data_IF_774837916740
#
_entry.id   IF_774837916740
#
_cell.length_a   1.000
_cell.length_b   1.000
_cell.length_c   1.000
_cell.angle_alpha   90.00
_cell.angle_beta   90.00
_cell.angle_gamma   90.00
#
_symmetry.space_group_name_H-M   'P 1'
#
loop_
_entity.id
_entity.type
_entity.pdbx_description
1 polymer ?
#
# COMPACT_ATOMS: atom_id res chain seq x y z
N UNK A 1 20.26 17.38 2.49
CA UNK A 1 19.07 17.44 2.00
C UNK A 1 18.90 17.91 0.74
N UNK A 2 18.97 19.23 0.12
CA UNK A 2 19.63 19.67 -1.35
C UNK A 2 20.34 19.00 -2.45
N UNK A 3 21.54 18.32 -1.49
CA UNK A 3 22.36 17.13 -2.48
C UNK A 3 21.66 16.29 -3.20
N UNK A 4 20.46 15.99 -2.71
CA UNK A 4 20.30 14.05 -2.45
C UNK A 4 18.63 14.78 -3.25
N UNK A 5 18.10 15.59 -3.32
CA UNK A 5 16.60 15.27 -3.98
C UNK A 5 17.28 15.78 -5.71
N UNK A 6 18.56 16.47 -5.81
CA UNK A 6 19.19 16.20 -7.16
C UNK A 6 19.93 15.07 -7.57
N UNK A 7 19.75 13.76 -7.15
CA UNK A 7 19.75 12.75 -7.49
C UNK A 7 18.70 12.09 -8.54
N UNK A 8 19.70 12.08 -9.69
CA UNK A 8 18.51 11.13 -10.74
C UNK A 8 17.40 10.27 -10.47
N UNK A 9 17.71 9.76 -9.59
CA UNK A 9 16.99 8.43 -8.97
C UNK A 9 15.45 8.33 -8.73
N UNK A 10 15.49 10.20 -7.91
CA UNK A 10 13.92 10.82 -7.67
C UNK A 10 13.40 10.87 -8.56
N UNK A 11 14.08 11.13 -9.65
CA UNK A 11 13.29 11.69 -11.06
C UNK A 11 13.32 10.50 -11.52
N UNK A 12 13.46 9.52 -11.61
CA UNK A 12 13.71 8.28 -12.27
C UNK A 12 12.08 7.83 -11.86
N UNK A 13 12.21 7.96 -10.15
CA UNK A 13 10.71 7.28 -9.83
C UNK A 13 9.27 8.25 -10.12
N UNK A 14 9.24 9.33 -10.30
CA UNK A 14 8.80 10.10 -11.15
C UNK A 14 8.46 10.22 -11.98
N UNK A 15 9.52 9.81 -13.13
CA UNK A 15 9.19 9.49 -14.67
C UNK A 15 8.56 8.03 -14.67
N UNK A 16 8.60 7.08 -13.77
CA UNK A 16 8.23 6.28 -13.93
C UNK A 16 6.54 6.22 -13.07
N UNK A 17 6.30 7.22 -12.15
CA UNK A 17 4.72 7.69 -11.48
C UNK A 17 3.93 8.32 -13.17
N UNK A 18 4.78 9.04 -13.82
CA UNK A 18 5.02 9.48 -15.14
C UNK A 18 4.06 8.73 -16.05
N UNK A 19 5.22 7.72 -16.28
CA UNK A 19 4.58 6.82 -17.25
C UNK A 19 3.40 5.59 -16.81
N UNK A 20 3.48 5.32 -16.02
CA UNK A 20 2.20 3.71 -15.34
C UNK A 20 1.28 4.88 -15.18
N UNK A 21 0.51 5.95 -14.37
CA UNK A 21 -0.86 6.07 -14.22
C UNK A 21 -1.31 6.49 -15.45
N UNK A 22 -0.63 7.48 -16.19
CA UNK A 22 -1.18 7.67 -17.65
C UNK A 22 -1.78 6.31 -18.35
N UNK A 23 -1.32 5.24 -17.86
CA UNK A 23 -1.34 3.79 -18.60
C UNK A 23 -2.51 3.37 -17.69
N UNK A 24 -2.64 3.36 -16.53
CA UNK A 24 -3.63 2.99 -15.56
C UNK A 24 -5.25 3.91 -15.81
N UNK A 25 -4.80 5.07 -15.74
CA UNK A 25 -5.97 6.18 -16.08
C UNK A 25 -6.56 5.74 -17.59
N UNK A 26 -5.84 5.34 -18.64
CA UNK A 26 -6.84 4.79 -19.83
C UNK A 26 -6.96 3.89 -20.03
N UNK A 27 -6.05 2.44 -19.35
CA UNK A 27 -6.77 1.47 -18.84
C UNK A 27 -8.44 1.72 -18.27
N UNK A 28 -8.68 2.28 -17.01
CA UNK A 28 -9.77 2.55 -16.74
C UNK A 28 -10.78 3.42 -17.46
N UNK A 29 -10.07 4.36 -18.13
CA UNK A 29 -11.28 4.88 -19.39
C UNK A 29 -11.97 3.69 -19.85
N UNK A 30 -10.70 2.78 -20.46
CA UNK A 30 -11.15 1.89 -21.64
C UNK A 30 -12.19 0.88 -21.16
N UNK A 31 -11.92 0.31 -19.76
CA UNK A 31 -13.28 -0.85 -18.97
C UNK A 31 -14.12 0.22 -18.90
N UNK A 32 -14.48 1.84 -18.33
CA UNK A 32 -15.77 2.64 -18.06
C UNK A 32 -16.54 2.42 -19.57
N UNK A 33 -15.47 2.48 -20.74
CA UNK A 33 -16.09 2.69 -22.26
C UNK A 33 -16.85 1.84 -22.55
N UNK A 34 -15.83 0.73 -22.45
CA UNK A 34 -16.36 -1.59 -22.93
C UNK A 34 -17.59 -1.59 -21.67
N UNK A 35 -17.49 -1.50 -20.76
CA UNK A 35 -18.82 -1.74 -19.49
C UNK A 35 -20.27 -0.51 -20.05
N UNK A 36 -20.12 0.53 -20.78
CA UNK A 36 -21.19 1.31 -21.03
C UNK A 36 -21.44 0.74 -22.08
N UNK A 37 -20.81 0.73 -23.26
CA UNK A 37 -20.93 -0.15 -24.83
C UNK A 37 -21.87 -1.51 -24.14
N UNK A 38 -21.35 -2.34 -23.22
CA UNK A 38 -22.04 -3.98 -22.50
C UNK A 38 -23.40 -3.46 -22.07
N UNK A 39 -23.85 -2.67 -21.56
CA UNK A 39 -24.67 -2.63 -21.29
C UNK A 39 -26.00 -1.64 -21.96
N UNK A 40 -25.39 -0.38 -22.61
CA UNK A 40 -26.04 0.03 -23.35
C UNK A 40 -26.82 1.25 -22.28
N UNK A 41 -26.25 1.48 -21.53
CA UNK A 41 -26.83 2.39 -20.41
C UNK A 41 -25.98 2.97 -19.54
N UNK A 42 -25.43 4.42 -19.49
CA UNK A 42 -24.75 4.78 -18.07
C UNK A 42 -25.03 4.65 -16.77
N UNK A 43 -26.28 4.16 -16.75
CA UNK A 43 -26.87 3.70 -15.24
C UNK A 43 -25.81 2.49 -14.42
N UNK A 44 -24.96 2.94 -13.03
CA UNK A 44 -24.44 2.47 -12.33
C UNK A 44 -24.89 1.29 -12.04
N UNK A 45 -25.91 1.32 -11.76
CA UNK A 45 -26.62 0.14 -10.98
C UNK A 45 -27.21 -1.00 -11.88
N UNK A 46 -27.12 -0.95 -13.48
CA UNK A 46 -27.09 -1.78 -14.19
C UNK A 46 -25.95 -3.11 -13.59
N UNK A 47 -24.52 -2.31 -13.78
CA UNK A 47 -23.16 -2.90 -13.44
C UNK A 47 -23.04 -3.54 -12.09
N UNK A 48 -23.90 -2.61 -11.10
CA UNK A 48 -23.36 -3.14 -9.74
C UNK A 48 -24.35 -4.85 -9.62
N UNK A 49 -25.77 -4.24 -10.04
CA UNK A 49 -26.56 -5.72 -10.23
C UNK A 49 -26.15 -6.72 -10.64
N UNK A 50 -25.37 -6.83 -11.74
CA UNK A 50 -25.18 -7.72 -12.58
C UNK A 50 -23.49 -8.22 -11.62
N UNK A 51 -22.76 -7.83 -11.33
CA UNK A 51 -21.84 -7.95 -9.98
C UNK A 51 -22.22 -8.64 -9.33
N UNK A 52 -23.31 -8.06 -8.41
CA UNK A 52 -24.17 -9.13 -7.14
C UNK A 52 -24.77 -10.35 -8.14
N UNK A 53 -25.29 -10.49 -9.01
CA UNK A 53 -25.91 -11.54 -9.42
C UNK A 53 -24.77 -13.05 -9.68
N UNK A 54 -23.31 -12.24 -10.59
CA UNK A 54 -22.28 -12.76 -10.82
C UNK A 54 -21.83 -13.76 -9.51
N UNK A 55 -21.69 -12.53 -8.32
CA UNK A 55 -21.04 -12.95 -7.18
C UNK A 55 -22.23 -14.41 -6.69
N UNK A 56 -23.42 -13.63 -6.42
CA UNK A 56 -24.46 -14.96 -6.13
C UNK A 56 -24.09 -16.55 -7.03
N UNK A 57 -24.39 -16.28 -8.27
CA UNK A 57 -23.64 -17.68 -8.62
C UNK A 57 -22.70 -18.10 -8.45
N UNK A 58 -21.44 -17.67 -8.36
CA UNK A 58 -20.34 -18.29 -7.35
C UNK A 58 -20.07 -18.39 -6.25
N UNK A 59 -21.32 -18.12 -5.34
CA UNK A 59 -21.66 -18.49 -4.23
C UNK A 59 -22.04 -19.69 -3.64
N UNK A 60 -23.12 -19.74 -4.84
CA UNK A 60 -24.52 -20.69 -5.06
C UNK A 60 -23.51 -22.56 -5.55
N UNK A 61 -22.30 -22.34 -6.20
CA UNK A 61 -21.43 -22.76 -6.11
C UNK A 61 -20.90 -23.92 -5.75
N UNK A 62 -21.19 -25.23 -5.25
CA UNK A 62 -20.82 -26.54 -4.90
C UNK A 62 -18.59 -26.12 -5.10
N UNK A 63 -18.46 -25.92 -6.30
CA UNK A 63 -16.68 -25.82 -5.89
C UNK A 63 -16.05 -24.85 -5.38
N UNK A 64 -16.71 -23.76 -4.60
CA UNK A 64 -16.06 -22.58 -3.89
C UNK A 64 -15.54 -22.95 -2.72
N UNK A 65 -14.58 -22.45 -2.48
CA UNK A 65 -14.05 -22.96 -0.96
C UNK A 65 -14.96 -22.18 -0.34
N UNK A 66 -14.65 -22.52 1.20
CA UNK A 66 -16.07 -21.94 2.29
C UNK A 66 -15.72 -20.16 2.28
N UNK A 67 -13.74 -20.15 2.21
CA UNK A 67 -13.25 -18.54 2.32
C UNK A 67 -13.92 -17.89 1.68
N UNK A 68 -13.63 -18.51 0.04
CA UNK A 68 -14.27 -17.48 -0.56
C UNK A 68 -15.57 -17.21 -0.76
N UNK A 69 -16.32 -18.18 -0.26
CA UNK A 69 -17.89 -17.73 0.02
C UNK A 69 -18.32 -16.46 1.15
N UNK A 70 -17.21 -16.68 2.19
CA UNK A 70 -17.48 -15.73 2.81
C UNK A 70 -17.32 -14.33 2.49
N UNK A 71 -16.18 -14.67 1.54
CA UNK A 71 -15.78 -13.11 0.58
C UNK A 71 -16.73 -12.69 -0.05
N UNK A 72 -17.35 -13.91 -0.96
CA UNK A 72 -18.39 -13.28 -1.57
C UNK A 72 -19.28 -12.94 -1.00
N UNK A 73 -20.02 -13.30 0.01
CA UNK A 73 -21.24 -12.97 0.65
C UNK A 73 -20.74 -11.14 1.32
N UNK A 74 -20.01 -11.21 1.70
CA UNK A 74 -19.52 -9.68 2.49
C UNK A 74 -19.27 -8.67 1.10
N UNK A 75 -19.29 -9.04 0.09
CA UNK A 75 -18.91 -7.94 -0.97
C UNK A 75 -20.24 -8.01 -2.04
N UNK A 76 -21.29 -8.48 -1.95
CA UNK A 76 -22.58 -9.47 -1.80
C UNK A 76 -23.32 -8.22 -0.95
N UNK A 77 -23.38 -8.15 0.14
CA UNK A 77 -23.76 -7.37 1.15
C UNK A 77 -23.27 -6.25 1.06
N UNK A 78 -21.90 -5.62 0.91
CA UNK A 78 -21.53 -4.01 0.77
C UNK A 78 -22.16 -3.55 -0.43
N UNK A 79 -22.06 -4.29 -2.01
CA UNK A 79 -22.51 -3.82 -2.99
C UNK A 79 -24.17 -3.57 -3.09
N UNK A 80 -24.88 -4.47 -2.11
CA UNK A 80 -26.34 -4.37 -2.00
C UNK A 80 -26.63 -2.97 -1.10
N UNK A 81 -25.73 -2.56 -0.01
CA UNK A 81 -25.88 -1.32 0.82
C UNK A 81 -25.56 0.08 -0.15
N UNK A 82 -24.76 -0.01 -1.12
CA UNK A 82 -24.48 1.43 -2.21
C UNK A 82 -25.49 1.00 -3.04
N UNK A 83 -26.03 0.15 -3.30
CA UNK A 83 -27.42 0.18 -3.96
C UNK A 83 -28.68 0.64 -3.55
N UNK A 84 -28.74 0.40 -2.40
CA UNK A 84 -29.98 1.09 -1.18
C UNK A 84 -29.69 2.14 -0.88
N UNK A 85 -28.97 2.58 -0.46
CA UNK A 85 -28.35 4.18 -0.48
C UNK A 85 -28.06 5.44 -2.13
N UNK A 86 -28.47 4.54 -3.14
CA UNK A 86 -27.59 4.91 -4.21
C UNK A 86 -26.63 6.00 -4.54
N UNK A 87 -25.53 4.92 -3.67
CA UNK A 87 -24.32 5.73 -4.12
C UNK A 87 -23.32 5.13 -4.78
N UNK A 88 -22.89 5.74 -6.06
CA UNK A 88 -22.05 4.69 -7.05
C UNK A 88 -20.54 4.71 -6.79
N UNK A 89 -20.27 3.58 -5.98
CA UNK A 89 -18.63 3.84 -5.77
C UNK A 89 -17.62 3.67 -6.80
N UNK A 90 -17.87 3.18 -8.22
CA UNK A 90 -17.39 3.51 -9.10
C UNK A 90 -17.67 4.24 -10.16
N UNK A 91 -17.44 5.85 -9.59
CA UNK A 91 -18.20 6.88 -10.10
C UNK A 91 -16.39 7.64 -10.51
N UNK A 92 -16.77 7.57 -12.09
CA UNK A 92 -15.43 7.96 -13.23
C UNK A 92 -15.20 9.78 -12.58
N UNK A 93 -14.23 9.80 -11.61
CA UNK A 93 -13.90 10.74 -11.10
C UNK A 93 -12.21 10.61 -10.44
N UNK A 94 -11.50 11.85 -10.86
CA UNK A 94 -10.22 11.77 -9.89
C UNK A 94 -9.96 11.55 -9.01
N UNK A 95 -10.81 11.52 -8.28
CA UNK A 95 -10.46 11.04 -6.71
C UNK A 95 -10.74 9.88 -6.11
N UNK A 96 -11.24 8.91 -7.21
CA UNK A 96 -12.09 7.92 -7.21
C UNK A 96 -11.24 6.83 -7.88
N UNK A 97 -10.31 7.64 -9.27
CA UNK A 97 -9.33 7.04 -9.39
C UNK A 97 -7.91 6.91 -8.89
N UNK A 98 -7.92 8.22 -8.08
CA UNK A 98 -6.44 8.06 -7.23
C UNK A 98 -7.00 7.10 -5.87
N UNK A 99 -7.94 7.27 -5.66
CA UNK A 99 -8.48 6.40 -3.98
C UNK A 99 -8.18 4.91 -4.59
N UNK A 100 -8.70 4.41 -6.06
CA UNK A 100 -8.73 2.86 -6.78
C UNK A 100 -7.34 2.55 -6.90
N UNK A 101 -6.21 3.55 -7.30
CA UNK A 101 -5.16 3.33 -7.82
C UNK A 101 -4.15 3.12 -6.36
N UNK A 102 -4.22 4.08 -5.35
CA UNK A 102 -3.25 3.84 -3.68
C UNK A 102 -3.96 2.32 -3.22
N UNK A 103 -5.35 2.02 -3.36
CA UNK A 103 -5.92 0.80 -2.74
C UNK A 103 -5.19 -0.35 -3.46
N UNK A 104 -4.87 -0.02 -4.75
CA UNK A 104 -4.03 -1.55 -5.50
C UNK A 104 -2.81 -1.51 -5.19
N UNK A 105 -1.86 -0.27 -5.35
CA UNK A 105 -0.72 0.34 -5.08
C UNK A 105 0.15 -0.50 -4.03
N UNK A 106 -0.73 -0.21 -2.72
CA UNK A 106 -0.49 -0.53 -1.55
C UNK A 106 0.43 -1.54 -1.13
N UNK A 107 0.08 -3.02 -1.99
CA UNK A 107 -0.01 -4.56 -1.84
C UNK A 107 1.41 -4.45 -2.32
N UNK A 108 1.82 -4.21 -3.29
CA UNK A 108 3.16 -4.23 -3.53
C UNK A 108 3.94 -3.17 -4.28
N UNK A 109 3.05 -2.44 -5.60
CA UNK A 109 4.00 -1.13 -5.69
C UNK A 109 4.81 -0.09 -5.21
N UNK A 110 4.11 0.29 -4.32
CA UNK A 110 4.30 1.83 -3.09
C UNK A 110 5.60 0.77 -2.29
N UNK A 111 5.53 -0.35 -1.86
CA UNK A 111 6.54 -1.36 -0.97
C UNK A 111 7.54 -0.92 -1.84
N UNK A 112 7.44 -1.44 -3.05
CA UNK A 112 8.63 -1.98 -4.01
C UNK A 112 9.82 -0.48 -4.52
N UNK A 113 8.81 0.70 -4.62
CA UNK A 113 9.50 1.71 -4.81
C UNK A 113 10.23 2.10 -3.42
N UNK A 114 9.98 2.41 -2.93
CA UNK A 114 9.75 2.57 -1.57
C UNK A 114 11.35 1.85 -0.90
N UNK A 115 11.52 0.56 -1.14
CA UNK A 115 12.41 -0.39 -0.86
C UNK A 115 13.46 -0.22 -1.97
N UNK A 116 13.54 0.34 -2.96
CA UNK A 116 14.74 0.53 -4.10
C UNK A 116 15.36 2.02 -3.53
N UNK A 117 14.80 2.88 -2.80
CA UNK A 117 14.73 4.22 -2.69
C UNK A 117 15.25 4.11 -1.63
N UNK A 118 14.82 3.54 -0.27
CA UNK A 118 15.97 3.36 1.10
C UNK A 118 17.35 2.59 0.92
N UNK A 119 16.98 1.56 -0.25
CA UNK A 119 18.32 0.75 -0.28
C UNK A 119 19.51 1.37 -0.65
N UNK A 120 18.96 2.18 -1.98
CA UNK A 120 20.17 3.06 -2.65
C UNK A 120 20.49 4.24 -1.32
N UNK A 121 19.74 5.07 -0.61
CA UNK A 121 20.03 5.70 0.41
C UNK A 121 21.42 5.34 1.19
N UNK A 122 20.93 3.80 1.90
CA UNK A 122 21.97 3.40 2.35
C UNK A 122 23.51 2.84 1.66
N UNK A 123 23.20 2.50 0.98
CA UNK A 123 24.30 1.79 -0.26
C UNK A 123 24.95 2.60 -1.04
N UNK A 124 24.75 4.01 -1.25
CA UNK A 124 25.35 5.60 -1.70
C UNK A 124 26.55 5.52 -1.35
N UNK A 125 26.90 5.49 -0.10
CA UNK A 125 28.33 5.71 0.63
C UNK A 125 29.10 4.89 0.52
N UNK A 126 28.88 3.26 0.93
CA UNK A 126 29.51 2.31 0.74
C UNK A 126 30.60 2.02 -0.34
N UNK A 127 29.70 2.45 -1.70
CA UNK A 127 30.18 2.37 -3.06
C UNK A 127 31.28 3.91 -3.56
N UNK A 128 30.88 4.69 -2.65
CA UNK A 128 31.25 6.50 -2.66
C UNK A 128 32.92 6.24 -2.23
N UNK A 129 32.99 5.93 -0.97
CA UNK A 129 34.30 5.37 0.24
C UNK A 129 34.36 7.11 0.70
N UNK A 130 32.87 7.54 1.04
CA UNK A 130 32.70 9.01 1.32
C UNK A 130 32.70 8.59 3.89
N UNK A 131 32.49 7.41 3.89
CA UNK A 131 32.69 6.61 5.17
C UNK A 131 33.79 7.34 5.70
N UNK A 132 35.17 6.78 4.62
CA UNK A 132 36.28 6.81 5.32
C UNK A 132 36.92 8.49 5.36
N UNK A 133 35.86 9.65 4.62
CA UNK A 133 36.21 10.97 4.41
C UNK A 133 35.62 11.67 5.79
N UNK A 134 34.47 11.02 6.39
CA UNK A 134 33.22 11.14 7.45
C UNK A 134 34.30 11.18 8.78
N UNK A 135 34.95 9.89 8.64
CA UNK A 135 35.75 9.19 10.09
C UNK A 135 37.26 9.97 10.21
N UNK A 136 37.40 11.08 9.04
CA UNK A 136 38.09 12.48 9.82
C UNK A 136 38.00 12.86 10.70
N UNK A 137 36.35 13.60 11.22
CA UNK A 137 35.81 14.13 12.26
C UNK A 137 35.31 13.35 13.05
N UNK A 138 35.19 13.00 14.18
CA UNK A 138 34.59 12.40 15.57
C UNK A 138 33.20 12.44 15.72
N UNK A 139 32.68 12.45 14.66
CA UNK A 139 30.81 12.17 14.36
C UNK A 139 30.60 10.74 15.10
N UNK A 140 29.72 10.87 16.14
CA UNK A 140 29.06 9.49 16.82
C UNK A 140 28.53 8.29 15.82
N UNK A 141 28.86 7.58 15.74
CA UNK A 141 28.45 6.38 14.69
C UNK A 141 26.27 6.26 14.58
N UNK A 142 26.06 6.35 15.31
CA UNK A 142 24.40 6.29 15.87
C UNK A 142 24.14 7.79 15.12
N UNK A 143 24.92 9.29 14.97
CA UNK A 143 24.12 10.02 14.12
C UNK A 143 24.28 10.07 12.94
N UNK A 144 24.72 8.90 12.62
CA UNK A 144 24.93 9.20 11.12
C UNK A 144 23.79 8.67 10.59
N UNK A 145 23.68 7.14 11.30
CA UNK A 145 22.25 6.54 10.74
C UNK A 145 21.39 7.00 11.09
N UNK A 146 21.04 7.89 12.34
CA UNK A 146 20.05 9.06 12.31
C UNK A 146 19.64 9.82 11.22
N UNK A 147 20.97 10.38 10.71
CA UNK A 147 20.73 11.23 9.59
C UNK A 147 19.82 10.66 8.19
N UNK A 148 20.18 8.90 8.43
CA UNK A 148 20.41 8.40 7.03
C UNK A 148 18.63 7.83 7.88
N UNK A 149 18.44 7.56 8.70
CA UNK A 149 16.80 7.50 9.40
C UNK A 149 15.63 8.64 8.39
N UNK A 150 16.53 9.93 9.03
CA UNK A 150 15.43 10.84 8.81
C UNK A 150 15.52 11.04 7.45
N UNK A 151 16.46 10.77 6.86
CA UNK A 151 16.14 10.59 5.25
C UNK A 151 15.69 9.98 4.43
N UNK A 152 15.49 8.97 4.94
CA UNK A 152 14.74 7.44 4.62
C UNK A 152 13.02 8.27 4.34
N UNK A 153 12.78 8.51 5.99
CA UNK A 153 11.43 8.94 6.29
C UNK A 153 11.01 9.99 5.52
N UNK A 154 11.77 11.24 4.86
CA UNK A 154 11.40 12.03 4.39
C UNK A 154 11.28 11.72 2.93
N UNK A 155 12.06 10.85 2.21
CA UNK A 155 11.77 11.03 1.32
C UNK A 155 10.53 9.52 0.63
N UNK A 156 10.28 8.84 1.88
CA UNK A 156 9.27 8.42 1.30
C UNK A 156 8.14 8.99 1.87
N UNK A 157 7.90 10.16 2.73
CA UNK A 157 7.30 10.66 2.93
C UNK A 157 6.69 11.70 1.53
N UNK A 158 7.74 12.10 0.79
CA UNK A 158 7.71 12.91 -0.47
C UNK A 158 6.84 11.70 -1.40
N UNK A 159 7.68 10.75 -2.13
CA UNK A 159 7.16 9.63 -2.76
C UNK A 159 5.59 9.90 -2.63
N UNK A 160 5.24 9.02 -1.32
CA UNK A 160 3.74 8.52 -0.95
C UNK A 160 2.87 10.01 -1.76
N UNK A 161 3.06 10.93 -0.99
CA UNK A 161 2.36 12.22 -1.57
C UNK A 161 2.60 12.90 -3.02
N UNK A 162 3.97 12.40 -3.69
CA UNK A 162 3.95 13.04 -4.99
C UNK A 162 2.76 12.05 -5.92
N UNK A 163 3.18 10.71 -5.30
CA UNK A 163 2.16 8.97 -5.51
C UNK A 163 0.55 9.91 -5.52
N UNK A 164 -0.12 10.57 -4.69
CA UNK A 164 -0.85 11.49 -4.72
C UNK A 164 -1.72 12.12 -5.88
N UNK A 165 -0.60 13.05 -5.31
CA UNK A 165 -0.45 14.39 -5.90
C UNK A 165 -0.55 14.01 -7.61
N UNK A 166 0.22 13.20 -8.32
CA UNK A 166 0.40 13.05 -9.98
C UNK A 166 -0.96 12.10 -10.33
N UNK A 167 -1.26 10.91 -9.59
CA UNK A 167 -2.76 10.84 -9.80
C UNK A 167 -3.76 11.37 -10.03
N UNK A 168 -3.94 12.66 -8.90
CA UNK A 168 -4.91 13.40 -9.04
C UNK A 168 -4.57 14.29 -10.27
N UNK A 169 -4.00 14.60 -10.83
CA UNK A 169 -3.48 15.43 -11.58
C UNK A 169 -3.98 14.93 -12.74
N UNK A 170 -3.34 13.64 -12.80
CA UNK A 170 -3.14 12.97 -14.16
C UNK A 170 -4.67 12.42 -14.81
N UNK A 171 -5.54 11.97 -13.51
CA UNK A 171 -6.94 11.78 -13.62
C UNK A 171 -8.16 12.92 -13.56
N UNK A 172 -7.43 13.79 -12.86
CA UNK A 172 -7.97 15.01 -12.98
C UNK A 172 -8.92 15.69 -14.51
N UNK A 173 -7.50 15.14 -15.19
CA UNK A 173 -7.79 15.84 -16.67
C UNK A 173 -8.10 14.95 -17.75
N UNK A 174 -8.63 13.61 -17.20
CA UNK A 174 -9.10 12.87 -18.04
C UNK A 174 -10.88 12.22 -17.49
N UNK A 175 -10.77 12.28 -16.35
CA UNK A 175 -11.97 11.75 -15.67
C UNK A 175 -12.79 13.51 -14.81
N UNK A 176 -12.30 14.33 -15.04
CA UNK A 176 -12.93 15.48 -14.20
C UNK A 176 -12.17 15.68 -12.63
N UNK A 177 -12.04 16.89 -12.02
CA UNK A 177 -11.54 17.11 -10.69
C UNK A 177 -12.84 16.65 -9.73
N UNK A 178 -13.94 16.31 -10.01
CA UNK A 178 -14.83 16.47 -9.32
C UNK A 178 -14.89 14.66 -7.95
N UNK A 179 -16.28 15.21 -6.86
CA UNK A 179 -16.04 13.93 -6.01
C UNK A 179 -15.26 13.64 -4.88
N UNK A 180 -14.97 14.93 -4.30
CA UNK A 180 -14.35 15.33 -2.91
C UNK A 180 -15.42 15.08 -1.90
N UNK A 181 -16.58 15.00 -2.01
CA UNK A 181 -17.82 14.97 -0.96
C UNK A 181 -18.61 14.09 -1.02
N UNK A 182 -18.15 13.13 -2.05
CA UNK A 182 -19.17 11.53 -2.22
C UNK A 182 -18.87 10.70 -0.86
N UNK A 183 -20.05 10.38 -0.20
CA UNK A 183 -20.44 9.59 0.62
C UNK A 183 -19.36 8.46 0.39
N UNK A 184 -18.35 7.96 1.05
CA UNK A 184 -18.01 6.47 1.19
C UNK A 184 -18.08 6.01 2.39
N UNK A 185 -18.99 5.03 2.49
CA UNK A 185 -18.79 3.81 3.70
C UNK A 185 -17.97 3.28 4.22
N UNK A 186 -17.55 3.80 5.14
CA UNK A 186 -16.47 3.25 6.21
C UNK A 186 -16.88 2.47 7.18
N UNK A 187 -15.88 1.29 8.32
CA UNK A 187 -16.53 1.11 9.21
C UNK A 187 -17.05 -0.81 9.90
N UNK A 188 -17.07 -0.95 8.22
CA UNK A 188 -17.18 -2.47 8.01
C UNK A 188 -16.63 -3.35 8.75
N UNK A 189 -17.31 -3.82 9.81
CA UNK A 189 -17.10 -4.85 11.04
C UNK A 189 -17.54 -5.97 10.65
N UNK A 190 -16.00 -7.20 10.78
CA UNK A 190 -17.11 -8.46 9.96
C UNK A 190 -17.04 -8.70 11.38
N UNK A 191 -18.56 -9.56 11.42
CA UNK A 191 -18.69 -10.59 12.50
C UNK A 191 -19.12 -11.94 11.82
N UNK A 192 -18.34 -12.49 11.73
CA UNK A 192 -18.27 -14.22 11.54
C UNK A 192 -18.36 -14.16 9.77
N UNK A 193 -19.70 -14.51 9.82
CA UNK A 193 -19.98 -14.70 8.05
C UNK A 193 -20.82 -13.59 7.75
N UNK A 194 -21.21 -12.83 8.70
CA UNK A 194 -22.14 -11.39 8.38
C UNK A 194 -21.36 -9.97 8.64
N UNK A 195 -21.72 -9.49 7.84
CA UNK A 195 -21.16 -7.55 7.56
C UNK A 195 -22.38 -7.09 8.80
N UNK A 196 -21.37 -6.43 10.36
CA UNK A 196 -21.81 -5.56 10.86
C UNK A 196 -22.06 -4.56 10.23
N UNK A 197 -23.44 -3.76 10.04
CA UNK A 197 -23.47 -2.43 9.20
C UNK A 197 -23.66 -1.58 10.47
N UNK A 198 -23.68 -1.69 12.08
CA UNK A 198 -24.27 -1.13 13.00
C UNK A 198 -23.07 0.35 13.18
N UNK A 199 -22.10 -0.06 13.00
CA UNK A 199 -21.38 0.85 12.91
C UNK A 199 -20.43 1.84 11.42
N UNK A 200 -21.65 1.42 9.94
CA UNK A 200 -20.72 1.74 9.24
C UNK A 200 -21.39 3.00 9.01
N UNK A 201 -20.58 4.07 8.97
CA UNK A 201 -20.12 5.47 8.74
C UNK A 201 -20.15 6.00 7.38
N UNK A 202 -21.37 6.88 7.01
CA UNK A 202 -20.78 7.75 5.45
C UNK A 202 -19.80 8.78 6.22
N UNK A 203 -18.47 9.04 5.15
CA UNK A 203 -17.33 9.98 5.71
C UNK A 203 -17.17 10.39 4.11
N UNK A 204 -16.66 11.08 4.47
CA UNK A 204 -16.63 12.06 2.78
C UNK A 204 -15.55 11.71 2.24
N UNK A 205 -15.39 11.43 1.22
CA UNK A 205 -14.12 11.20 -0.04
C UNK A 205 -13.20 11.53 0.73
N UNK A 206 -12.63 13.07 0.85
CA UNK A 206 -11.41 13.57 1.01
C UNK A 206 -11.11 12.87 2.42
N UNK A 207 -11.79 12.97 3.51
CA UNK A 207 -11.49 12.39 4.90
C UNK A 207 -10.83 10.96 4.03
N UNK A 208 -11.30 10.19 3.37
CA UNK A 208 -11.29 8.91 3.53
C UNK A 208 -10.21 9.11 2.92
N UNK A 209 -9.80 9.53 1.90
CA UNK A 209 -8.20 9.76 1.16
C UNK A 209 -7.17 9.92 2.36
N UNK A 210 -7.41 10.95 3.16
CA UNK A 210 -6.54 11.44 4.42
C UNK A 210 -6.47 10.03 5.14
N UNK A 211 -7.19 9.39 5.38
CA UNK A 211 -6.97 8.44 6.36
C UNK A 211 -6.40 7.17 5.46
N UNK A 212 -7.10 6.84 4.14
CA UNK A 212 -5.72 5.60 3.76
C UNK A 212 -4.76 5.95 2.90
N UNK A 213 -4.35 7.52 2.85
CA UNK A 213 -2.92 7.95 2.35
C UNK A 213 -2.09 7.80 3.89
N UNK A 214 -2.92 7.74 5.40
CA UNK A 214 -2.30 8.40 6.51
C UNK A 214 -1.66 6.67 6.27
N UNK A 215 -2.34 5.63 6.55
CA UNK A 215 -2.27 3.91 6.45
C UNK A 215 -0.96 3.36 5.39
N UNK A 216 -1.47 4.12 3.94
CA UNK A 216 0.14 4.04 3.20
C UNK A 216 0.75 4.34 3.38
N UNK A 217 0.80 5.83 4.23
CA UNK A 217 2.24 6.29 4.62
C UNK A 217 2.91 5.62 5.85
N UNK A 218 2.23 4.77 6.58
CA UNK A 218 2.56 4.07 7.26
C UNK A 218 3.53 2.50 7.45
N UNK A 219 2.56 1.90 6.23
CA UNK A 219 3.08 0.89 5.47
C UNK A 219 4.49 0.97 4.98
N UNK A 220 4.56 2.33 3.97
CA UNK A 220 5.87 2.89 3.52
C UNK A 220 7.10 3.02 4.44
N UNK A 221 6.44 3.42 5.56
CA UNK A 221 8.01 3.46 6.60
C UNK A 221 8.10 2.31 7.11
N UNK A 222 7.26 1.45 7.32
CA UNK A 222 7.96 0.01 7.83
C UNK A 222 8.74 -0.79 6.86
N UNK A 223 8.48 -0.74 5.61
CA UNK A 223 8.90 -0.88 4.42
C UNK A 223 10.26 -0.45 4.44
N UNK A 224 10.42 0.75 4.31
CA UNK A 224 11.66 1.80 4.40
C UNK A 224 12.32 1.31 5.35
N UNK A 225 11.98 1.07 6.60
CA UNK A 225 12.95 0.93 7.85
C UNK A 225 13.55 -0.53 7.89
N UNK A 226 12.72 -1.37 7.47
CA UNK A 226 13.34 -3.20 6.95
C UNK A 226 14.17 -2.90 5.85
N UNK A 227 14.30 -2.27 4.99
CA UNK A 227 15.15 -2.17 3.79
C UNK A 227 16.23 -1.59 4.04
N UNK A 228 16.12 -0.50 5.77
CA UNK A 228 17.44 -0.06 6.10
C UNK A 228 18.18 -0.76 6.55
N UNK A 229 17.28 -1.95 7.67
CA UNK A 229 17.76 -2.99 8.34
C UNK A 229 18.61 -4.07 7.41
N UNK A 230 17.98 -4.33 6.45
CA UNK A 230 18.90 -5.57 5.49
C UNK A 230 19.72 -4.82 4.70
N UNK A 231 19.82 -3.76 4.44
CA UNK A 231 21.24 -2.72 3.82
C UNK A 231 22.06 -2.74 5.02
N UNK A 232 22.00 -2.59 6.04
CA UNK A 232 22.65 -2.84 7.16
C UNK A 232 23.50 -3.74 7.32
N UNK A 233 22.80 -4.97 7.72
CA UNK A 233 22.95 -6.59 7.45
C UNK A 233 23.85 -6.86 6.63
N UNK A 234 23.59 -6.73 5.67
CA UNK A 234 23.77 -7.22 3.73
C UNK A 234 24.75 -6.26 3.40
N UNK A 235 25.95 -6.46 3.35
CA UNK A 235 27.39 -5.63 2.60
C UNK A 235 26.96 -5.55 0.93
N UNK A 236 26.11 -6.03 0.75
CA UNK A 236 25.68 -6.35 -0.86
C UNK A 236 24.49 -5.81 -1.31
N UNK A 237 24.51 -4.17 -1.81
CA UNK A 237 23.38 -3.61 -1.88
C UNK A 237 21.94 -4.57 -2.74
N UNK A 238 22.80 -5.13 -4.13
CA UNK A 238 21.95 -6.04 -4.82
C UNK A 238 21.39 -6.55 -4.10
N UNK A 239 22.10 -7.41 -3.45
CA UNK A 239 21.73 -8.78 -2.32
C UNK A 239 20.81 -8.03 -1.26
N UNK A 240 21.01 -7.18 -0.70
CA UNK A 240 20.02 -6.57 -0.07
C UNK A 240 18.43 -6.00 -0.32
N UNK A 241 18.65 -5.75 -1.33
CA UNK A 241 17.54 -5.29 -2.52
C UNK A 241 16.17 -6.62 -2.85
N UNK A 242 17.11 -7.83 -3.67
CA UNK A 242 16.76 -9.04 -3.81
C UNK A 242 16.65 -9.46 -2.77
N UNK A 243 17.25 -9.53 -1.54
CA UNK A 243 16.44 -10.69 -0.12
C UNK A 243 14.96 -9.43 0.12
N UNK A 244 14.80 -8.28 0.34
CA UNK A 244 13.37 -7.71 0.57
C UNK A 244 12.69 -7.52 -0.73
N UNK A 245 12.97 -7.45 -1.72
CA UNK A 245 12.06 -7.93 -2.98
C UNK A 245 11.55 -9.54 -2.76
N UNK A 246 12.07 -10.34 -2.65
CA UNK A 246 11.80 -11.89 -2.28
C UNK A 246 10.92 -11.79 -1.45
N UNK A 247 11.27 -10.87 0.17
CA UNK A 247 10.56 -11.11 1.51
C UNK A 247 8.99 -10.33 0.68
N UNK A 248 8.79 -9.19 0.07
CA UNK A 248 7.64 -8.66 -0.19
C UNK A 248 6.52 -9.26 -1.21
N UNK A 249 7.12 -10.26 -2.37
CA UNK A 249 6.63 -11.26 -3.00
C UNK A 249 6.31 -12.65 -2.48
N UNK A 250 6.73 -12.89 -1.59
CA UNK A 250 6.80 -14.15 -0.64
C UNK A 250 5.41 -14.08 0.22
N UNK A 251 5.16 -12.50 0.57
CA UNK A 251 4.11 -11.78 1.66
C UNK A 251 3.05 -12.00 0.76
N UNK A 252 2.77 -11.44 -0.26
CA UNK A 252 1.76 -11.62 -1.40
C UNK A 252 1.06 -12.81 -1.79
N UNK A 253 2.31 -13.81 -1.83
CA UNK A 253 1.91 -15.61 -2.27
C UNK A 253 1.44 -15.99 -0.97
N UNK A 254 1.89 -16.01 0.05
CA UNK A 254 1.30 -16.81 1.26
C UNK A 254 0.16 -15.90 1.87
N UNK A 255 -0.12 -14.40 1.54
CA UNK A 255 -1.17 -13.91 1.94
C UNK A 255 -2.73 -14.76 0.97
N UNK A 256 -2.30 -14.99 -0.15
CA UNK A 256 -3.21 -15.39 -1.00
C UNK A 256 -3.41 -16.83 -0.41
N UNK A 257 -2.31 -17.85 -0.20
CA UNK A 257 -2.06 -19.09 0.05
C UNK A 257 -2.82 -19.88 1.53
N UNK A 258 -2.61 -18.59 1.95
CA UNK A 258 -2.28 -19.25 3.78
C UNK A 258 -3.58 -18.76 4.41
N UNK A 259 -5.14 -19.86 4.17
CA UNK A 259 -6.28 -19.67 5.12
C UNK A 259 -5.45 -20.63 5.96
N UNK A 260 -4.70 -21.63 6.31
CA UNK A 260 -4.44 -23.07 7.09
C UNK A 260 -3.06 -22.69 8.50
N UNK A 261 -2.46 -21.28 7.79
CA UNK A 261 -1.21 -21.49 8.37
C UNK A 261 -1.56 -20.15 9.46
N UNK A 262 -2.24 -19.92 10.60
CA UNK A 262 -2.42 -19.10 11.35
C UNK A 262 -1.23 -18.37 11.85
N UNK A 263 0.18 -18.62 12.34
CA UNK A 263 1.31 -18.27 12.82
C UNK A 263 1.89 -16.91 11.98
N UNK A 264 1.14 -17.20 10.62
CA UNK A 264 1.48 -15.88 9.22
C UNK A 264 1.16 -14.98 9.92
N UNK A 265 0.41 -14.71 10.19
CA UNK A 265 -0.33 -13.44 10.76
C UNK A 265 0.70 -12.48 11.37
N UNK A 266 1.67 -12.78 12.00
CA UNK A 266 2.49 -12.39 12.75
C UNK A 266 3.65 -11.69 12.18
N UNK A 267 3.58 -11.91 10.04
CA UNK A 267 5.14 -11.87 9.85
C UNK A 267 4.74 -10.33 9.11
N UNK A 268 5.70 -9.18 9.10
CA UNK A 268 5.25 -7.83 8.47
C UNK A 268 4.60 -7.63 7.16
N UNK A 269 4.79 -8.64 6.50
CA UNK A 269 4.63 -8.72 5.04
C UNK A 269 2.71 -9.00 4.30
N UNK A 270 2.52 -9.73 5.56
CA UNK A 270 1.58 -10.16 5.39
C UNK A 270 0.39 -9.03 5.88
N UNK A 271 0.86 -8.04 7.04
CA UNK A 271 0.02 -7.10 7.45
C UNK A 271 0.25 -6.01 6.49
N UNK A 272 0.97 -5.51 5.49
CA UNK A 272 1.27 -4.21 4.81
C UNK A 272 -0.06 -4.15 4.03
N UNK A 273 -1.26 -4.68 3.62
CA UNK A 273 -2.57 -4.12 2.90
C UNK A 273 -3.14 -3.53 4.20
N UNK A 274 -3.11 -2.19 4.86
CA UNK A 274 -4.02 -1.89 5.95
C UNK A 274 -5.37 -1.04 5.20
N UNK A 275 -4.93 -0.58 4.22
CA UNK A 275 -6.27 0.15 3.24
C UNK A 275 -7.45 -0.88 3.07
N UNK A 276 -6.85 -2.02 3.21
CA UNK A 276 -8.38 -3.02 3.23
C UNK A 276 -9.01 -2.94 4.44
N UNK A 277 -8.86 -2.63 5.71
CA UNK A 277 -9.68 -2.89 6.41
C UNK A 277 -10.34 -1.40 6.61
N UNK A 278 -9.95 -0.52 5.94
CA UNK A 278 -11.40 0.55 5.87
C UNK A 278 -12.22 0.08 4.94
N UNK A 279 -12.17 -0.27 3.67
CA UNK A 279 -13.25 -0.69 3.12
C UNK A 279 -14.23 -2.06 3.20
N UNK A 280 -13.88 -3.09 4.45
CA UNK A 280 -14.70 -3.91 5.15
C UNK A 280 -13.85 -5.23 4.50
N UNK A 281 -12.52 -5.16 3.57
CA UNK A 281 -11.81 -6.31 3.19
C UNK A 281 -11.51 -7.13 4.27
N UNK A 282 -12.16 -8.47 4.03
CA UNK A 282 -11.58 -9.82 4.78
C UNK A 282 -10.14 -9.97 4.86
N UNK A 283 -9.49 -10.08 6.44
CA UNK A 283 -8.02 -10.16 6.53
C UNK A 283 -7.63 -11.53 5.84
N UNK A 284 -6.55 -11.36 5.23
CA UNK A 284 -5.99 -12.63 4.87
C UNK A 284 -5.91 -13.96 5.98
N UNK A 285 -6.09 -13.91 7.42
CA UNK A 285 -6.19 -14.48 8.06
C UNK A 285 -6.59 -14.02 8.78
N UNK A 286 -7.97 -15.29 9.98
CA UNK A 286 -8.85 -14.72 10.89
C UNK A 286 -8.22 -14.20 11.41
N UNK A 287 -8.75 -13.60 12.79
CA UNK A 287 -8.71 -12.79 14.16
C UNK A 287 -7.30 -11.87 13.70
N UNK A 288 -7.26 -11.38 12.47
CA UNK A 288 -6.87 -10.16 11.94
C UNK A 288 -7.83 -8.89 12.01
N UNK A 289 -7.05 -7.69 12.74
CA UNK A 289 -7.94 -6.04 12.04
C UNK A 289 -7.04 -5.10 12.25
N UNK A 290 -7.47 -4.22 12.03
CA UNK A 290 -6.24 -2.77 11.70
C UNK A 290 -5.11 -2.68 13.14
N UNK A 291 -5.81 -2.76 14.18
CA UNK A 291 -4.90 -2.58 15.24
C UNK A 291 -4.18 -3.54 15.76
N UNK A 292 -4.67 -4.82 14.96
CA UNK A 292 -3.36 -5.69 15.22
C UNK A 292 -2.74 -5.78 14.05
N UNK A 293 -2.77 -5.39 12.71
CA UNK A 293 -2.17 -4.78 12.13
C UNK A 293 -0.77 -3.65 12.43
N UNK A 294 -1.74 -2.61 12.73
CA UNK A 294 -0.95 -1.51 13.08
C UNK A 294 0.42 -1.95 13.92
N UNK A 295 0.14 -2.60 15.00
CA UNK A 295 0.92 -3.16 16.49
C UNK A 295 2.23 -4.42 16.10
N UNK A 296 1.57 -5.05 14.82
CA UNK A 296 2.71 -5.91 14.32
C UNK A 296 3.50 -5.32 13.44
N UNK A 297 3.22 -4.30 12.77
CA UNK A 297 4.19 -3.69 12.22
C UNK A 297 4.86 -2.93 12.67
N UNK A 298 4.42 -2.04 13.66
CA UNK A 298 4.97 -0.94 14.92
C UNK A 298 6.31 -2.08 15.60
N UNK A 299 5.45 -3.51 16.02
CA UNK A 299 6.96 -4.31 16.87
C UNK A 299 8.16 -4.50 15.82
N UNK A 300 7.71 -4.50 14.52
CA UNK A 300 8.56 -5.07 13.32
C UNK A 300 9.97 -3.88 13.45
N UNK A 301 8.74 -3.09 13.25
CA UNK A 301 9.85 -1.40 12.79
C UNK A 301 10.48 -0.73 14.05
N UNK A 302 10.03 -1.31 15.32
CA UNK A 302 10.91 -1.21 16.43
C UNK A 302 12.10 -2.03 16.53
N UNK A 303 12.12 -3.75 16.20
CA UNK A 303 13.02 -4.34 16.35
C UNK A 303 13.97 -4.17 15.11
N UNK A 304 13.55 -3.85 13.81
CA UNK A 304 14.43 -3.49 13.32
C UNK A 304 15.20 -2.41 12.97
N UNK A 305 14.96 -1.12 14.05
CA UNK A 305 15.55 0.02 14.49
C UNK A 305 16.79 -0.28 15.52
N UNK A 306 16.47 -0.97 16.46
CA UNK A 306 17.22 -1.96 17.69
C UNK A 306 18.44 -2.45 16.44
N UNK A 307 18.06 -3.57 16.03
CA UNK A 307 19.07 -4.37 14.70
C UNK A 307 19.78 -3.90 14.44
N UNK A 308 19.46 -2.37 13.74
CA UNK A 308 19.60 -1.73 12.40
C UNK A 308 21.10 -1.17 13.22
N UNK A 309 20.54 -0.11 14.12
CA UNK A 309 21.16 0.46 15.55
C UNK A 309 22.45 -0.10 16.30
N UNK A 310 22.08 -1.01 16.72
CA UNK A 310 23.17 -2.16 17.23
C UNK A 310 24.26 -2.38 16.21
N UNK A 311 23.85 -3.35 15.44
CA UNK A 311 24.64 -3.93 14.28
C UNK A 311 25.58 -2.58 13.69
N UNK A 312 25.04 -1.36 13.22
CA UNK A 312 25.83 -0.08 12.53
C UNK A 312 26.93 0.22 13.69
N UNK A 313 26.83 -0.28 15.00
CA UNK A 313 27.52 0.90 16.25
C UNK A 313 28.91 -0.29 16.57
N UNK A 314 28.69 -1.54 16.66
CA UNK A 314 29.25 -2.84 16.58
C UNK A 314 29.86 -2.81 15.69
N UNK A 315 29.77 -2.75 14.14
CA UNK A 315 30.46 -2.98 12.78
C UNK A 315 32.26 -2.06 12.99
N UNK A 316 33.08 -2.55 13.46
CA UNK A 316 34.39 -1.34 12.62
C UNK A 316 34.76 -1.55 11.41
N UNK A 317 34.83 -0.44 10.52
CA UNK A 317 34.55 -0.08 8.78
C UNK A 317 36.25 0.08 8.62
N UNK A 318 36.75 -0.72 9.39
CA UNK A 318 38.48 -0.73 9.21
C UNK A 318 39.34 -1.97 8.12
N UNK A 319 38.01 -3.02 7.50
CA UNK A 319 38.62 -3.85 6.63
C UNK A 319 37.35 -3.85 5.96
#
# INVERSE_FOLDING_TARGET
MIKMIKKKRFYVILLILLALIPMFTYAQMRVAQHTQKQFGTSDWKADQRQKVTDWEKRLSSARTPDEWKQQLRVQIQIANYYLDQDVNPSSPNAVTFTREFVKNAVGLFIPLIIMVISADIVSSEHSTGTIKLLLTRPVRRWKILLSKLITVIFFTSLTVLSTGLICYLISGVVFGYNGWNMPIFTGIQLSGADVDFSRVRAVDQWFFLLMEFGLVWFTAIVVAIMSLMLSVLIRSTAAGMGVMLAVLISGTILSNMVSSWETAKYLFMVNLDLTKYLTGGIPPIQGMDLGFSLSVLSVWTVIALIVSFTVFSRKDILN
#
